data_IF_105856381703
#
_entry.id   IF_105856381703
#
_cell.length_a   1.000
_cell.length_b   1.000
_cell.length_c   1.000
_cell.angle_alpha   90.00
_cell.angle_beta   90.00
_cell.angle_gamma   90.00
#
_symmetry.space_group_name_H-M   'P 1'
#
loop_
_entity.id
_entity.type
_entity.pdbx_description
1 polymer ?
#
# COMPACT_ATOMS: atom_id res chain seq x y z
N UNK A 1 0.76 -25.52 -5.95
CA UNK A 1 1.43 -25.13 -4.50
C UNK A 1 1.81 -23.25 -5.38
N UNK A 2 0.53 -22.28 -4.85
CA UNK A 2 0.44 -20.52 -5.11
C UNK A 2 -0.62 -20.44 -4.30
N UNK A 3 0.27 -20.23 -2.88
CA UNK A 3 -0.62 -19.65 -1.96
C UNK A 3 0.30 -18.44 -1.41
N UNK A 4 -0.01 -17.24 -2.13
CA UNK A 4 -0.45 -15.87 -2.05
C UNK A 4 -1.38 -15.69 -1.11
N UNK A 5 -1.30 -15.24 -0.11
CA UNK A 5 -2.07 -15.11 1.03
C UNK A 5 -1.55 -13.94 1.46
N UNK A 6 -1.90 -12.85 1.59
CA UNK A 6 -1.55 -11.33 2.12
C UNK A 6 -3.12 -11.20 3.15
N UNK A 7 -2.36 -11.00 4.29
CA UNK A 7 -3.47 -10.36 5.39
C UNK A 7 -3.61 -9.28 4.96
N UNK A 8 -5.09 -9.16 4.76
CA UNK A 8 -5.52 -7.68 4.78
C UNK A 8 -6.63 -7.83 5.66
N UNK A 9 -6.74 -6.62 6.88
CA UNK A 9 -7.68 -6.11 7.45
C UNK A 9 -9.14 -5.22 6.33
N UNK A 10 -9.08 -5.67 5.35
CA UNK A 10 -10.44 -6.10 4.03
C UNK A 10 -9.73 -7.26 3.33
N UNK A 11 -10.60 -8.22 3.47
CA UNK A 11 -10.88 -9.48 3.49
C UNK A 11 -11.98 -9.02 2.24
N UNK A 12 -11.69 -8.39 1.07
CA UNK A 12 -12.00 -8.05 -0.54
C UNK A 12 -11.04 -8.47 -1.04
N UNK A 13 -11.43 -9.94 -1.65
CA UNK A 13 -10.98 -10.19 -2.83
C UNK A 13 -11.56 -9.47 -3.84
N UNK A 14 -10.15 -9.07 -4.85
CA UNK A 14 -10.50 -8.28 -5.77
C UNK A 14 -11.83 -8.75 -7.05
N UNK A 15 -12.47 -8.17 -7.15
CA UNK A 15 -14.04 -8.44 -7.96
C UNK A 15 -13.20 -8.97 -9.40
N UNK A 16 -12.25 -8.92 -9.18
CA UNK A 16 -11.75 -9.71 -11.03
C UNK A 16 -11.76 -11.06 -11.21
N UNK A 17 -12.28 -11.80 -10.07
CA UNK A 17 -12.07 -13.26 -9.97
C UNK A 17 -13.38 -14.07 -10.03
N UNK A 18 -14.37 -13.49 -9.54
CA UNK A 18 -15.54 -14.09 -10.25
C UNK A 18 -16.63 -12.83 -10.93
N UNK A 19 -16.58 -13.65 -12.54
CA UNK A 19 -17.94 -13.98 -12.78
C UNK A 19 -18.39 -14.90 -12.72
N UNK A 20 -19.29 -15.27 -12.16
CA UNK A 20 -20.26 -16.04 -11.95
C UNK A 20 -20.92 -16.26 -10.84
N UNK A 21 -22.18 -16.31 -10.52
CA UNK A 21 -23.25 -16.15 -9.54
C UNK A 21 -23.46 -15.33 -9.12
N UNK A 22 -25.28 -15.02 -9.92
CA UNK A 22 -26.37 -13.87 -9.24
C UNK A 22 -27.44 -15.01 -8.30
N UNK A 23 -26.96 -14.65 -7.38
CA UNK A 23 -28.44 -14.97 -6.49
C UNK A 23 -27.99 -15.53 -4.66
N UNK A 24 -28.33 -14.38 -4.06
CA UNK A 24 -29.02 -14.44 -2.68
C UNK A 24 -27.14 -14.50 -1.91
N UNK A 25 -28.07 -13.83 -0.31
CA UNK A 25 -26.76 -13.56 0.51
C UNK A 25 -25.91 -14.95 1.22
N UNK A 26 -25.20 -15.74 0.16
CA UNK A 26 -24.61 -16.92 0.11
C UNK A 26 -23.36 -16.49 1.33
N UNK A 27 -23.21 -17.15 2.45
CA UNK A 27 -22.09 -17.04 3.07
C UNK A 27 -21.30 -18.38 2.36
N UNK A 28 -20.23 -17.39 1.81
CA UNK A 28 -19.07 -18.37 1.24
C UNK A 28 -18.72 -18.39 1.52
N UNK A 29 -18.16 -20.26 2.19
CA UNK A 29 -17.32 -20.54 2.98
C UNK A 29 -16.18 -21.38 2.93
N UNK A 30 -15.60 -19.80 2.49
CA UNK A 30 -13.72 -20.49 1.72
C UNK A 30 -13.05 -21.23 2.59
N UNK A 31 -13.10 -21.24 3.62
CA UNK A 31 -12.14 -21.64 4.63
C UNK A 31 -12.68 -21.72 6.35
N UNK A 32 -11.97 -23.04 6.64
CA UNK A 32 -11.80 -23.45 8.17
C UNK A 32 -10.85 -23.40 8.49
N UNK A 33 -11.26 -23.51 10.31
CA UNK A 33 -9.87 -23.62 10.89
C UNK A 33 -10.17 -24.99 11.56
N UNK A 34 -8.89 -25.33 11.70
CA UNK A 34 -8.50 -26.55 12.16
C UNK A 34 -7.56 -26.48 13.08
N UNK A 35 -7.51 -27.44 14.28
CA UNK A 35 -6.53 -27.87 15.36
C UNK A 35 -6.65 -29.15 15.29
N UNK A 36 -5.01 -29.54 15.90
CA UNK A 36 -4.30 -30.66 15.88
C UNK A 36 -5.15 -31.14 16.95
N UNK A 37 -4.93 -32.69 16.89
CA UNK A 37 -6.10 -33.49 18.38
C UNK A 37 -5.16 -33.42 19.69
N UNK A 38 -3.22 -33.46 19.01
CA UNK A 38 -2.66 -33.96 20.17
C UNK A 38 -2.36 -32.41 20.97
N UNK A 39 -2.87 -32.87 22.58
CA UNK A 39 -2.92 -32.24 23.77
C UNK A 39 -1.47 -31.65 23.87
N UNK A 40 -0.23 -31.89 23.34
CA UNK A 40 0.76 -31.62 23.06
C UNK A 40 1.28 -30.39 22.39
N UNK A 41 0.30 -30.55 20.83
CA UNK A 41 0.66 -29.75 20.52
C UNK A 41 -0.39 -28.68 19.74
N UNK A 42 -1.60 -28.42 20.34
CA UNK A 42 -2.15 -27.34 19.94
C UNK A 42 -2.77 -26.73 18.97
N UNK A 43 -2.01 -27.26 17.79
CA UNK A 43 -1.45 -25.86 16.30
C UNK A 43 -2.73 -25.73 15.68
N UNK A 44 -2.78 -24.80 15.65
CA UNK A 44 -3.96 -24.53 14.71
C UNK A 44 -4.52 -23.27 13.72
N UNK A 45 -5.03 -23.45 12.64
CA UNK A 45 -4.73 -23.13 11.59
C UNK A 45 -5.52 -23.02 10.32
N UNK A 46 -5.76 -21.74 9.22
CA UNK A 46 -6.38 -22.04 8.38
C UNK A 46 -6.62 -22.63 7.01
N UNK A 47 -7.40 -23.51 6.45
CA UNK A 47 -7.40 -24.36 5.85
C UNK A 47 -8.25 -23.95 4.39
N UNK A 48 -8.60 -24.47 3.10
CA UNK A 48 -9.49 -24.38 2.53
C UNK A 48 -10.53 -25.22 2.74
N UNK A 49 -11.90 -25.12 2.82
CA UNK A 49 -12.82 -26.45 3.18
C UNK A 49 -12.79 -27.23 2.04
N UNK A 50 -12.68 -28.61 2.35
CA UNK A 50 -12.58 -29.45 1.48
C UNK A 50 -10.98 -30.18 1.35
N UNK A 51 -9.80 -29.06 1.68
CA UNK A 51 -8.30 -29.22 0.95
C UNK A 51 -8.04 -30.30 2.34
N UNK A 52 -7.49 -31.15 1.39
CA UNK A 52 -6.51 -32.73 1.98
C UNK A 52 -5.64 -32.20 3.05
N UNK A 53 -4.79 -30.90 2.96
CA UNK A 53 -3.90 -30.13 4.12
C UNK A 53 -4.46 -29.91 5.39
N UNK A 54 -6.10 -29.68 5.47
CA UNK A 54 -6.47 -29.58 6.71
C UNK A 54 -6.56 -31.45 7.74
N UNK A 55 -5.95 -32.49 6.84
CA UNK A 55 -6.65 -33.80 7.46
C UNK A 55 -5.75 -33.60 8.48
N UNK A 56 -4.09 -33.28 8.21
CA UNK A 56 -2.52 -33.57 9.59
C UNK A 56 -2.52 -32.33 9.73
N UNK A 57 -1.83 -32.47 10.88
CA UNK A 57 -1.35 -31.27 11.77
C UNK A 57 0.25 -31.00 10.55
N UNK A 58 0.29 -29.66 10.11
CA UNK A 58 1.64 -29.19 9.74
C UNK A 58 2.85 -29.27 10.47
N UNK A 59 2.70 -29.39 11.63
CA UNK A 59 3.41 -29.01 12.56
C UNK A 59 4.29 -30.89 12.99
N UNK A 60 3.08 -31.58 13.28
CA UNK A 60 3.70 -32.79 13.81
C UNK A 60 2.79 -34.07 12.94
N UNK A 61 2.26 -34.13 12.02
CA UNK A 61 1.52 -34.80 11.28
C UNK A 61 0.19 -35.74 11.96
N UNK A 62 0.06 -35.14 13.24
CA UNK A 62 -1.40 -36.03 13.67
C UNK A 62 -2.39 -35.56 13.31
N UNK A 63 -3.45 -35.82 12.85
CA UNK A 63 -4.80 -35.45 13.19
C UNK A 63 -5.36 -34.28 13.80
N UNK A 64 -6.20 -33.50 12.79
CA UNK A 64 -7.04 -32.27 13.35
C UNK A 64 -8.32 -32.28 13.22
N UNK A 65 -8.73 -31.68 13.83
CA UNK A 65 -10.58 -31.56 14.68
C UNK A 65 -10.83 -29.67 13.48
N UNK A 66 -11.85 -29.87 13.13
CA UNK A 66 -12.51 -28.56 12.95
C UNK A 66 -12.74 -27.98 14.19
N UNK A 67 -12.25 -26.89 14.42
CA UNK A 67 -11.80 -26.09 15.32
C UNK A 67 -13.36 -24.38 15.09
N UNK A 68 -13.23 -24.04 14.07
CA UNK A 68 -13.93 -22.86 13.73
C UNK A 68 -14.35 -23.06 12.23
N UNK A 69 -15.42 -22.05 11.80
CA UNK A 69 -15.55 -21.75 10.81
C UNK A 69 -15.79 -20.84 10.26
N UNK A 70 -14.67 -19.65 9.54
CA UNK A 70 -15.19 -18.03 9.64
C UNK A 70 -16.09 -17.70 9.26
N UNK A 71 -16.91 -16.86 9.60
CA UNK A 71 -17.81 -16.32 8.16
C UNK A 71 -17.50 -14.94 7.92
N UNK A 72 -17.25 -15.26 6.68
CA UNK A 72 -16.77 -14.11 5.93
C UNK A 72 -18.21 -13.71 4.93
N UNK A 73 -18.69 -12.59 5.84
CA UNK A 73 -19.82 -11.72 5.30
C UNK A 73 -19.28 -10.73 4.21
N UNK A 74 -20.21 -10.30 3.32
CA UNK A 74 -19.70 -9.35 2.07
C UNK A 74 -20.99 -8.43 2.68
N UNK A 75 -20.29 -7.81 3.60
CA UNK A 75 -21.00 -6.62 4.63
C UNK A 75 -20.23 -5.18 3.26
N UNK A 76 -20.89 -4.47 3.11
CA UNK A 76 -20.40 -3.59 2.15
C UNK A 76 -19.24 -2.39 3.23
N UNK A 77 -18.08 -2.24 2.82
CA UNK A 77 -17.55 -1.63 3.58
C UNK A 77 -17.59 -0.30 3.50
N UNK A 78 -17.70 0.26 5.10
CA UNK A 78 -18.24 1.79 5.18
C UNK A 78 -16.79 2.77 4.37
N UNK A 79 -17.06 3.48 3.40
CA UNK A 79 -16.52 4.19 2.77
C UNK A 79 -16.35 5.83 4.35
N UNK A 80 -14.89 5.82 3.81
CA UNK A 80 -14.47 7.04 4.54
C UNK A 80 -14.13 7.94 3.06
N UNK A 81 -14.58 8.71 3.63
CA UNK A 81 -13.91 10.23 2.76
C UNK A 81 -12.49 10.97 2.78
N UNK A 82 -11.47 10.39 2.06
CA UNK A 82 -9.97 11.13 1.64
C UNK A 82 -10.35 12.72 1.78
N UNK A 83 -9.61 13.57 3.07
CA UNK A 83 -9.22 14.74 3.27
C UNK A 83 -9.01 15.56 1.90
N UNK A 84 -8.26 15.07 1.38
CA UNK A 84 -7.90 15.57 -0.37
C UNK A 84 -8.02 14.63 -1.43
N UNK A 85 -9.04 15.72 -2.25
CA UNK A 85 -10.01 15.11 -3.32
C UNK A 85 -8.95 14.95 -4.55
N UNK A 86 -7.73 15.57 -4.69
CA UNK A 86 -7.14 15.59 -5.64
C UNK A 86 -5.22 15.35 -5.66
N UNK A 87 -5.46 14.39 -4.74
CA UNK A 87 -3.99 13.43 -4.42
C UNK A 87 -3.37 12.69 -5.29
N UNK A 88 -2.37 12.75 -5.65
CA UNK A 88 -1.07 11.86 -6.98
C UNK A 88 -0.08 11.36 -6.28
N UNK A 89 0.66 10.51 -6.97
CA UNK A 89 1.40 9.90 -6.50
C UNK A 89 2.70 9.90 -7.27
N UNK A 90 3.83 10.36 -7.10
CA UNK A 90 5.24 10.05 -7.59
C UNK A 90 6.28 8.87 -7.48
N UNK A 91 6.02 7.67 -8.00
CA UNK A 91 7.06 7.20 -7.24
C UNK A 91 8.38 7.28 -7.99
N UNK A 92 9.67 8.05 -7.34
CA UNK A 92 11.12 8.14 -7.80
C UNK A 92 11.93 6.91 -7.67
N UNK A 93 12.27 6.03 -9.02
CA UNK A 93 13.28 5.63 -9.34
C UNK A 93 13.36 4.29 -8.28
N UNK A 94 11.61 3.91 -7.76
CA UNK A 94 11.77 3.13 -6.73
C UNK A 94 11.96 1.13 -7.49
N UNK A 95 12.92 0.45 -7.16
CA UNK A 95 13.47 -0.67 -7.55
C UNK A 95 12.46 -1.71 -7.49
N UNK A 96 12.18 -1.91 -6.23
CA UNK A 96 11.36 -3.42 -5.97
C UNK A 96 10.22 -3.16 -6.46
N UNK A 97 9.81 -4.66 -6.76
CA UNK A 97 8.62 -4.58 -7.88
C UNK A 97 7.16 -5.41 -6.56
N UNK A 98 8.24 -5.77 -5.27
CA UNK A 98 7.37 -6.03 -4.77
C UNK A 98 6.74 -4.53 -3.99
N UNK A 99 7.80 -3.17 -3.59
CA UNK A 99 7.34 -2.14 -3.18
C UNK A 99 6.45 -1.35 -3.39
N UNK A 100 6.41 -1.25 -5.21
CA UNK A 100 5.69 -1.04 -6.40
C UNK A 100 4.43 -1.39 -6.39
N UNK A 101 4.02 -2.85 -5.51
CA UNK A 101 2.60 -3.73 -5.81
C UNK A 101 2.03 -3.21 -4.44
N UNK A 102 2.85 -3.15 -3.52
CA UNK A 102 2.55 -2.74 -2.34
C UNK A 102 1.58 -1.14 -2.25
N UNK A 103 2.31 -0.22 -2.65
CA UNK A 103 2.62 0.77 -3.08
C UNK A 103 1.18 1.26 -3.67
N UNK A 104 0.92 0.55 -4.81
CA UNK A 104 -0.39 0.74 -5.28
C UNK A 104 -1.49 0.39 -4.84
N UNK A 105 -1.22 -0.90 -4.10
CA UNK A 105 -2.61 -1.43 -3.08
C UNK A 105 -2.81 -0.60 -2.25
N UNK A 106 -2.25 -0.01 -1.40
CA UNK A 106 -2.24 1.13 -0.71
C UNK A 106 -2.63 2.34 -1.11
N UNK A 107 -2.09 3.33 -2.20
CA UNK A 107 -3.06 3.87 -2.64
C UNK A 107 -4.16 4.14 -3.21
N UNK A 108 -4.63 2.78 -4.35
CA UNK A 108 -6.18 2.82 -4.03
C UNK A 108 -7.18 2.61 -2.94
N UNK A 109 -6.53 1.89 -1.82
CA UNK A 109 -7.18 2.31 -0.97
C UNK A 109 -7.30 3.43 -0.17
N UNK A 110 -6.34 4.30 0.11
CA UNK A 110 -6.06 5.57 0.35
C UNK A 110 -7.13 6.55 -0.30
N UNK A 111 -7.32 6.02 -1.99
CA UNK A 111 -7.88 7.41 -2.69
C UNK A 111 -6.70 7.78 -3.36
N UNK A 112 -6.08 7.80 -3.82
CA UNK A 112 -5.51 8.29 -4.98
C UNK A 112 -5.84 8.60 -5.85
N UNK A 113 -5.45 9.57 -6.27
CA UNK A 113 -6.36 9.59 -7.97
C UNK A 113 -5.42 9.01 -9.34
N UNK A 114 -4.01 9.37 -9.39
CA UNK A 114 -2.95 8.33 -10.33
C UNK A 114 -1.73 8.59 -9.65
N UNK A 115 -1.10 7.68 -10.22
CA UNK A 115 -0.05 7.08 -10.18
C UNK A 115 1.41 7.54 -11.20
N UNK A 116 2.34 8.31 -10.82
CA UNK A 116 3.71 8.24 -11.87
C UNK A 116 4.91 7.75 -11.21
N UNK A 117 4.95 7.04 -12.46
CA UNK A 117 6.33 5.74 -12.12
C UNK A 117 7.68 6.75 -12.60
N UNK A 118 8.22 7.31 -12.26
CA UNK A 118 9.69 7.81 -12.77
C UNK A 118 10.73 7.08 -12.48
N UNK A 119 11.22 7.01 -13.60
CA UNK A 119 13.09 6.78 -14.09
C UNK A 119 12.51 4.85 -14.34
N UNK A 120 13.40 4.33 -13.38
CA UNK A 120 13.49 2.92 -13.19
C UNK A 120 12.21 1.94 -12.57
N UNK A 121 11.10 2.96 -12.20
CA UNK A 121 10.06 2.56 -11.47
C UNK A 121 9.67 1.45 -12.60
N UNK A 122 9.18 0.47 -12.36
CA UNK A 122 8.52 -0.67 -13.51
C UNK A 122 7.24 -0.51 -13.54
N UNK A 123 6.39 -0.88 -14.54
CA UNK A 123 5.19 -0.71 -14.70
C UNK A 123 4.37 -1.66 -14.44
N UNK A 124 3.24 -1.77 -13.87
CA UNK A 124 2.22 -2.52 -13.22
C UNK A 124 2.43 -3.78 -14.75
N UNK A 125 2.37 -3.34 -16.14
CA UNK A 125 2.38 -4.57 -16.97
C UNK A 125 3.66 -5.28 -16.97
N UNK A 126 4.38 -5.06 -15.81
CA UNK A 126 5.46 -6.48 -15.49
C UNK A 126 5.22 -7.50 -15.35
N UNK A 127 5.71 -8.37 -16.08
CA UNK A 127 5.22 -9.70 -15.98
C UNK A 127 5.61 -10.00 -14.46
N UNK A 128 6.20 -9.62 -13.55
CA UNK A 128 7.02 -9.90 -12.37
C UNK A 128 6.01 -9.19 -11.59
N UNK A 129 5.65 -7.76 -12.02
CA UNK A 129 4.73 -7.18 -10.75
C UNK A 129 3.04 -7.21 -10.82
N UNK A 130 2.50 -7.95 -12.05
CA UNK A 130 1.13 -7.93 -12.08
C UNK A 130 0.50 -9.11 -10.59
N UNK A 131 1.75 -10.10 -10.73
CA UNK A 131 1.27 -11.43 -9.64
C UNK A 131 1.53 -10.48 -7.97
N UNK A 132 2.12 -9.45 -7.85
CA UNK A 132 2.10 -8.71 -6.42
C UNK A 132 1.22 -7.73 -6.21
N UNK A 133 0.65 -7.23 -7.37
CA UNK A 133 -0.78 -5.88 -7.58
C UNK A 133 -1.94 -6.69 -7.64
N UNK A 134 -2.16 -7.72 -7.55
CA UNK A 134 -3.67 -8.61 -7.54
C UNK A 134 -4.67 -7.75 -8.01
N UNK A 135 -4.05 -6.89 -8.98
CA UNK A 135 -5.79 -6.66 -10.00
C UNK A 135 -5.83 -4.92 -9.58
N UNK A 136 -4.84 -4.37 -8.83
CA UNK A 136 -4.21 -3.01 -8.40
C UNK A 136 -4.09 -1.73 -9.68
N UNK A 137 -4.01 -3.01 -10.87
CA UNK A 137 -3.06 -2.18 -12.16
C UNK A 137 -4.55 -2.01 -13.23
N UNK A 138 -5.64 -2.36 -12.47
CA UNK A 138 -7.12 -1.84 -13.10
C UNK A 138 -7.82 -1.07 -12.28
N UNK A 139 -7.38 -0.56 -11.13
CA UNK A 139 -8.22 -0.04 -10.20
C UNK A 139 -7.44 1.60 -10.32
N UNK A 140 -6.13 1.85 -10.26
CA UNK A 140 -5.38 2.94 -10.18
C UNK A 140 -4.69 3.74 -11.38
N UNK A 141 -5.54 4.86 -12.05
CA UNK A 141 -4.80 4.98 -13.30
C UNK A 141 -3.51 5.45 -13.00
N UNK A 142 -2.16 4.99 -14.14
CA UNK A 142 -1.13 5.31 -13.69
C UNK A 142 -0.37 5.98 -15.37
N UNK A 143 0.60 6.86 -15.11
CA UNK A 143 1.61 6.96 -15.84
C UNK A 143 3.07 6.60 -16.29
N UNK A 144 4.01 6.57 -16.79
CA UNK A 144 5.44 6.54 -16.78
C UNK A 144 5.70 7.83 -17.36
N UNK A 145 7.13 7.95 -16.60
CA UNK A 145 8.25 9.07 -16.52
C UNK A 145 9.93 8.73 -17.16
N UNK A 146 10.30 9.05 -17.96
CA UNK A 146 11.75 8.62 -17.76
C UNK A 146 12.62 9.46 -17.06
N UNK A 147 11.43 10.85 -16.20
CA UNK A 147 12.72 11.25 -16.06
C UNK A 147 11.48 12.27 -14.85
N UNK A 148 11.88 11.73 -13.39
CA UNK A 148 10.85 12.52 -12.57
C UNK A 148 10.92 13.40 -12.44
N UNK A 149 11.77 14.17 -12.39
CA UNK A 149 12.24 15.64 -12.25
C UNK A 149 11.46 16.54 -13.17
N UNK A 150 11.33 16.01 -14.13
CA UNK A 150 10.56 16.78 -15.42
C UNK A 150 8.99 16.90 -15.00
N UNK A 151 8.84 15.40 -15.13
CA UNK A 151 7.48 15.26 -14.74
C UNK A 151 7.23 15.86 -13.29
N UNK A 152 7.21 16.14 -12.41
CA UNK A 152 7.21 17.20 -11.30
C UNK A 152 7.22 18.67 -11.43
N UNK A 153 8.06 19.06 -12.47
CA UNK A 153 7.77 20.28 -13.03
C UNK A 153 6.68 20.45 -13.84
N UNK A 154 6.37 19.85 -14.90
CA UNK A 154 4.91 19.80 -15.22
C UNK A 154 3.67 20.12 -14.42
N UNK A 155 3.87 18.94 -13.13
CA UNK A 155 2.78 19.17 -12.44
C UNK A 155 2.79 20.26 -11.67
N UNK A 156 4.32 20.86 -11.01
CA UNK A 156 4.10 21.72 -10.36
C UNK A 156 3.46 23.12 -11.21
N UNK A 157 3.73 23.35 -12.26
CA UNK A 157 3.07 24.10 -13.51
C UNK A 157 1.82 24.35 -13.55
N UNK A 158 1.38 22.77 -12.97
CA UNK A 158 -0.43 22.65 -13.46
C UNK A 158 -1.04 23.29 -12.28
N UNK A 159 -0.20 23.33 -11.38
CA UNK A 159 -0.66 23.88 -9.93
C UNK A 159 -0.60 23.00 -8.96
N UNK A 160 -0.13 21.86 -8.98
CA UNK A 160 0.20 21.12 -7.60
C UNK A 160 1.22 22.01 -6.61
N UNK A 161 0.86 21.46 -5.14
CA UNK A 161 1.72 21.15 -4.13
C UNK A 161 2.30 20.11 -4.00
N UNK A 162 3.74 20.06 -4.30
CA UNK A 162 4.83 19.05 -4.31
C UNK A 162 5.22 18.70 -2.96
N UNK A 163 4.60 17.63 -2.16
CA UNK A 163 4.76 17.32 -1.10
C UNK A 163 6.26 16.26 -1.30
N UNK A 164 6.82 16.10 -0.30
CA UNK A 164 7.67 14.92 0.00
C UNK A 164 7.82 14.16 1.18
N UNK A 165 7.77 12.88 0.75
CA UNK A 165 8.77 11.70 2.22
C UNK A 165 9.67 11.69 2.08
N UNK A 166 10.47 12.12 2.75
CA UNK A 166 11.90 11.77 2.74
C UNK A 166 12.23 12.33 4.07
N UNK A 167 13.44 12.25 4.79
CA UNK A 167 14.34 12.02 6.29
C UNK A 167 15.08 13.39 5.89
N UNK A 168 15.41 13.94 6.28
CA UNK A 168 16.46 15.21 6.35
C UNK A 168 16.47 16.64 5.99
N UNK A 169 17.84 17.17 5.83
CA UNK A 169 17.35 18.88 6.06
C UNK A 169 17.06 19.03 4.32
N UNK A 170 16.24 19.96 3.91
CA UNK A 170 15.89 20.01 2.34
C UNK A 170 16.99 21.49 2.21
N UNK A 171 17.50 21.17 1.21
CA UNK A 171 18.84 21.69 0.60
C UNK A 171 18.37 23.15 0.38
N UNK A 172 16.82 23.26 -0.14
CA UNK A 172 16.70 24.10 -0.76
C UNK A 172 16.13 25.65 -0.17
N UNK A 173 15.76 25.52 1.16
CA UNK A 173 15.01 27.13 1.78
C UNK A 173 16.76 27.09 2.78
N UNK A 174 16.82 28.05 2.69
CA UNK A 174 18.43 29.34 3.17
C UNK A 174 17.26 29.38 4.40
N UNK A 175 18.01 29.15 5.70
CA UNK A 175 17.94 28.45 6.78
C UNK A 175 17.10 27.43 7.19
N UNK A 176 17.55 26.34 7.10
CA UNK A 176 17.26 24.93 7.98
C UNK A 176 16.05 24.84 8.06
N UNK A 177 14.83 24.61 7.07
CA UNK A 177 13.56 23.81 7.89
C UNK A 177 13.94 22.37 7.71
N UNK A 178 14.06 21.46 8.96
CA UNK A 178 13.71 20.40 8.94
C UNK A 178 12.99 19.53 8.57
N UNK A 179 12.79 18.57 7.79
CA UNK A 179 11.56 17.69 7.29
C UNK A 179 10.15 18.11 8.81
N UNK A 180 9.29 18.29 8.47
CA UNK A 180 8.23 18.28 9.42
C UNK A 180 7.70 16.90 9.77
N UNK A 181 7.76 16.45 11.04
CA UNK A 181 7.18 15.47 11.93
C UNK A 181 5.30 15.31 11.36
N UNK A 182 5.54 14.20 10.51
CA UNK A 182 4.18 14.01 9.92
C UNK A 182 3.47 14.03 11.05
N UNK A 183 3.32 13.58 12.27
CA UNK A 183 2.16 13.30 13.24
C UNK A 183 1.82 14.24 13.83
N UNK A 184 2.77 15.62 13.81
CA UNK A 184 2.71 17.02 14.40
C UNK A 184 1.77 17.90 13.41
N UNK A 185 2.23 17.97 12.19
CA UNK A 185 1.93 18.58 10.95
C UNK A 185 0.46 18.97 11.12
N UNK A 186 0.27 20.53 11.05
CA UNK A 186 -1.19 20.95 10.66
C UNK A 186 -1.20 20.89 8.93
N UNK A 187 -2.21 19.81 8.92
CA UNK A 187 -2.35 20.03 7.13
C UNK A 187 -3.35 21.09 6.76
N UNK A 188 -2.77 21.55 4.95
CA UNK A 188 -4.13 22.46 4.68
C UNK A 188 -5.65 22.02 5.07
N UNK A 189 -6.52 23.00 5.37
CA UNK A 189 -7.99 22.87 5.18
C UNK A 189 -8.67 22.75 3.48
N UNK A 190 -7.48 23.23 2.66
CA UNK A 190 -7.78 23.20 1.42
C UNK A 190 -7.77 21.62 0.83
N UNK A 191 -9.47 21.01 0.83
CA UNK A 191 -9.51 19.59 0.34
C UNK A 191 -9.19 19.73 -1.40
N UNK A 192 -9.32 20.65 -1.78
CA UNK A 192 -9.30 21.00 -2.95
C UNK A 192 -7.76 20.98 -4.24
N UNK A 193 -6.90 22.12 -3.10
CA UNK A 193 -5.46 21.89 -3.63
C UNK A 193 -5.44 20.43 -4.31
N UNK A 194 -4.32 20.36 -5.40
CA UNK A 194 -3.91 19.41 -6.05
C UNK A 194 -2.69 19.23 -5.36
N UNK A 195 -2.30 17.94 -4.92
CA UNK A 195 -1.10 17.09 -4.10
C UNK A 195 -0.33 16.27 -4.83
N UNK A 196 1.27 16.27 -5.17
CA UNK A 196 1.35 15.23 -5.90
C UNK A 196 2.59 15.09 -4.59
N UNK A 197 2.17 13.85 -4.00
CA UNK A 197 3.12 13.44 -2.87
C UNK A 197 4.04 12.21 -3.69
N UNK A 198 5.58 12.61 -3.74
CA UNK A 198 6.97 11.96 -3.89
C UNK A 198 7.73 11.21 -2.71
N UNK A 199 7.44 9.75 -3.38
CA UNK A 199 8.24 8.82 -2.73
C UNK A 199 9.48 8.46 -3.74
N UNK A 200 10.26 8.65 -2.48
CA UNK A 200 12.04 8.25 -3.29
C UNK A 200 12.59 7.13 -3.56
N UNK A 201 13.57 6.69 -4.39
CA UNK A 201 14.27 5.27 -4.02
C UNK A 201 15.03 5.09 -2.91
N UNK A 202 14.68 3.53 -2.37
CA UNK A 202 15.02 2.81 -1.46
C UNK A 202 16.49 3.14 -0.50
N UNK A 203 17.29 3.62 -1.41
CA UNK A 203 18.83 3.75 -0.94
C UNK A 203 18.95 5.29 -1.32
N UNK A 204 18.40 5.79 -2.16
CA UNK A 204 18.91 7.19 -2.19
C UNK A 204 18.06 8.37 -1.67
N UNK A 205 16.97 7.86 -1.92
CA UNK A 205 15.82 8.99 -1.62
C UNK A 205 15.04 9.22 -2.67
N UNK A 206 14.44 10.55 -2.39
CA UNK A 206 14.08 11.32 -3.70
C UNK A 206 15.15 12.20 -4.51
N UNK A 207 14.80 12.68 -5.88
CA UNK A 207 15.86 13.26 -6.30
C UNK A 207 16.07 14.88 -5.98
N UNK A 208 17.44 15.03 -5.47
CA UNK A 208 17.88 16.75 -4.94
C UNK A 208 16.78 17.44 -5.90
N UNK A 209 16.98 17.98 -7.03
CA UNK A 209 15.92 18.28 -7.65
C UNK A 209 14.50 18.77 -7.52
N UNK A 210 14.09 17.25 -7.55
CA UNK A 210 12.53 17.41 -6.98
C UNK A 210 12.40 17.73 -5.52
N UNK A 211 13.48 17.57 -4.29
CA UNK A 211 13.12 18.37 -3.49
C UNK A 211 13.26 19.54 -3.67
N UNK A 212 14.62 20.58 -4.43
CA UNK A 212 14.16 21.70 -4.24
C UNK A 212 12.93 22.35 -5.46
N UNK A 213 11.90 21.63 -5.82
CA UNK A 213 10.55 22.14 -5.72
C UNK A 213 9.78 21.61 -4.71
N UNK A 214 9.94 20.33 -3.16
CA UNK A 214 9.31 20.72 -2.67
C UNK A 214 8.45 21.81 -1.63
N UNK A 215 7.64 21.87 -1.82
CA UNK A 215 6.44 23.46 -1.08
C UNK A 215 6.26 22.64 0.72
N UNK A 216 6.35 20.96 0.97
CA UNK A 216 6.26 20.34 2.07
C UNK A 216 7.16 19.25 2.11
N UNK A 217 7.97 19.10 3.14
CA UNK A 217 8.83 17.84 3.57
C UNK A 217 8.75 17.38 4.68
N UNK A 218 7.76 15.75 4.70
CA UNK A 218 7.76 15.19 5.93
C UNK A 218 8.56 14.30 6.10
N UNK A 219 8.75 13.83 7.52
CA UNK A 219 9.26 12.75 7.84
C UNK A 219 8.57 12.02 8.58
N UNK A 220 9.18 10.85 9.18
CA UNK A 220 7.95 9.69 9.93
C UNK A 220 9.14 9.38 11.46
N UNK A 221 9.09 10.26 12.78
CA UNK A 221 9.81 9.85 13.64
C UNK A 221 10.25 8.96 13.73
N UNK A 222 11.64 8.64 13.75
CA UNK A 222 12.11 7.07 13.95
C UNK A 222 13.20 7.27 15.23
N UNK A 223 12.78 6.74 16.05
CA UNK A 223 13.34 6.80 17.65
C UNK A 223 14.31 4.84 18.13
N UNK A 224 14.48 4.24 16.73
CA UNK A 224 15.08 3.13 16.52
C UNK A 224 16.78 3.83 16.74
N UNK A 225 17.66 2.47 16.51
CA UNK A 225 18.99 2.38 15.56
C UNK A 225 18.84 2.65 14.04
N UNK A 226 17.68 1.82 13.70
CA UNK A 226 17.52 2.12 12.08
C UNK A 226 16.58 3.73 12.12
N UNK A 227 17.29 4.31 10.93
CA UNK A 227 16.79 5.76 10.61
C UNK A 227 15.82 5.59 9.49
N UNK A 228 15.39 4.26 8.75
CA UNK A 228 14.41 4.60 7.76
C UNK A 228 13.66 3.33 7.88
N UNK A 229 12.16 3.51 7.43
CA UNK A 229 11.43 2.19 7.28
C UNK A 229 11.33 1.41 5.75
N UNK A 230 11.16 0.71 5.65
CA UNK A 230 10.68 -0.01 4.21
C UNK A 230 9.68 0.77 3.41
N UNK A 231 10.19 1.36 1.95
CA UNK A 231 9.80 2.23 1.57
C UNK A 231 7.67 2.33 1.58
N UNK A 232 7.32 1.17 1.45
CA UNK A 232 6.11 1.00 1.16
C UNK A 232 5.25 0.75 2.80
N UNK A 233 5.93 0.81 3.74
CA UNK A 233 5.43 0.85 4.83
C UNK A 233 5.48 2.43 5.23
N UNK A 234 6.27 2.81 4.85
CA UNK A 234 6.72 4.81 4.95
C UNK A 234 5.54 5.26 4.60
N UNK A 235 5.48 4.99 2.73
CA UNK A 235 4.46 5.46 2.35
C UNK A 235 2.79 4.98 3.12
N UNK A 236 2.44 3.70 3.45
CA UNK A 236 1.24 3.81 4.02
C UNK A 236 0.86 4.12 5.01
N UNK A 237 1.99 4.55 6.48
CA UNK A 237 1.96 5.31 7.39
C UNK A 237 1.71 6.77 6.95
N UNK A 238 2.55 6.94 6.16
CA UNK A 238 2.37 9.01 5.63
C UNK A 238 0.68 8.86 5.14
N UNK A 239 0.79 8.29 3.86
CA UNK A 239 -0.31 8.45 3.12
C UNK A 239 -2.08 8.21 3.86
N UNK A 240 -1.80 7.56 4.93
CA UNK A 240 -3.24 7.34 5.88
C UNK A 240 -3.20 8.66 6.76
N UNK A 241 -2.05 9.38 7.76
CA UNK A 241 -2.10 10.11 7.93
C UNK A 241 -2.78 11.47 7.41
N UNK A 242 -2.04 11.63 6.12
CA UNK A 242 -2.30 12.32 5.32
C UNK A 242 -4.10 12.56 5.36
N UNK A 243 -4.43 11.48 5.09
CA UNK A 243 -6.24 11.28 3.71
C UNK A 243 -7.13 11.47 5.35
N UNK A 244 -6.62 11.00 6.45
CA UNK A 244 -7.65 10.00 7.49
C UNK A 244 -7.04 10.54 8.62
N UNK A 245 -6.15 11.37 9.16
CA UNK A 245 -5.69 11.51 10.50
C UNK A 245 -5.63 13.06 11.17
#
# INVERSE_FOLDING_TARGET
>A
MNTDFYFSICVHLCPIIFEESLAGNAIMQLYEIRQCEAVACHFRFPVAVGDPAGVRCPHCGEPTALAATPQITETPFPQFAPRFTQLELLLDNIRSLYNVGAIMRTADGAGVKHLHLGGITAPPTHPKLAKTALGAEGALPWTQHRNSVHAAQELKAAGYEIWVLEEGETPALSDAEVAINLFTVTLPDNANQPILLVIGNEKVGVDPAIQQMADCTFALPMSGVKNSLNVAVAFGIAIYQIQFG
#
